data_IF_379025057258
#
_entry.id   IF_379025057258
#
_cell.length_a   1.000
_cell.length_b   1.000
_cell.length_c   1.000
_cell.angle_alpha   90.00
_cell.angle_beta   90.00
_cell.angle_gamma   90.00
#
_symmetry.space_group_name_H-M   'P 1'
#
loop_
_entity.id
_entity.type
_entity.pdbx_description
1 polymer ?
#
# COMPACT_ATOMS: atom_id res chain seq x y z
N UNK A 1 4.91 -16.19 -0.31
CA UNK A 1 4.38 -15.38 0.36
C UNK A 1 4.73 -14.66 2.11
N UNK A 2 5.97 -15.00 2.57
CA UNK A 2 6.58 -14.87 3.97
C UNK A 2 6.63 -13.09 4.22
N UNK A 3 7.78 -12.83 2.42
CA UNK A 3 7.94 -11.58 2.61
C UNK A 3 6.86 -10.50 2.15
N UNK A 4 5.48 -10.73 1.31
CA UNK A 4 4.57 -9.69 1.78
C UNK A 4 3.83 -9.47 3.05
N UNK A 5 3.52 -10.68 3.88
CA UNK A 5 3.10 -10.93 5.16
C UNK A 5 4.40 -9.86 6.41
N UNK A 6 5.48 -9.70 5.95
CA UNK A 6 6.22 -9.34 6.64
C UNK A 6 6.74 -7.75 6.55
N UNK A 7 7.15 -7.90 5.25
CA UNK A 7 7.65 -6.63 5.03
C UNK A 7 6.71 -5.46 4.56
N UNK A 8 5.07 -5.36 4.76
CA UNK A 8 4.05 -4.37 4.99
C UNK A 8 4.14 -3.95 6.39
N UNK A 9 4.34 -4.79 7.75
CA UNK A 9 4.14 -4.26 8.86
C UNK A 9 5.08 -3.31 9.09
N UNK A 10 6.21 -4.21 8.64
CA UNK A 10 7.94 -3.25 8.83
C UNK A 10 7.68 -2.28 8.66
N UNK A 11 7.41 -1.92 6.88
CA UNK A 11 7.56 -0.42 6.06
C UNK A 11 7.03 0.64 7.22
N UNK A 12 5.76 0.01 7.43
CA UNK A 12 4.96 0.54 8.36
C UNK A 12 5.26 1.34 9.90
N UNK A 13 5.45 0.18 10.55
CA UNK A 13 6.85 0.79 11.63
C UNK A 13 7.77 1.57 11.59
N UNK A 14 8.44 0.87 10.78
CA UNK A 14 9.94 1.84 10.57
C UNK A 14 9.23 3.82 9.68
N UNK A 15 8.47 3.60 9.10
CA UNK A 15 8.33 4.67 8.11
C UNK A 15 7.65 5.75 9.12
N UNK A 16 6.34 5.21 10.09
CA UNK A 16 5.32 5.98 11.33
C UNK A 16 5.56 5.50 12.22
N UNK A 17 6.42 4.84 13.17
CA UNK A 17 6.48 4.32 14.27
C UNK A 17 5.20 3.54 14.84
N UNK A 18 5.67 3.09 16.31
CA UNK A 18 4.56 1.82 16.57
C UNK A 18 3.36 2.68 17.47
N UNK A 19 3.18 3.93 17.55
CA UNK A 19 2.28 4.35 18.63
C UNK A 19 0.92 4.11 18.08
N UNK A 20 0.46 4.67 16.70
CA UNK A 20 -0.47 4.48 15.90
C UNK A 20 -0.61 3.12 15.12
N UNK A 21 0.56 2.19 14.94
CA UNK A 21 0.53 1.33 13.94
C UNK A 21 -1.14 0.29 13.59
N UNK A 22 -1.42 -0.16 14.86
CA UNK A 22 -3.28 -0.57 14.74
C UNK A 22 -3.92 -0.25 13.41
N UNK A 23 -4.36 1.29 13.81
CA UNK A 23 -5.11 2.42 13.02
C UNK A 23 -5.10 2.32 11.23
N UNK A 24 -3.16 2.59 11.28
CA UNK A 24 -2.39 2.33 9.92
C UNK A 24 -2.54 1.31 9.39
N UNK A 25 -2.13 0.13 10.21
CA UNK A 25 -1.99 -1.07 9.68
C UNK A 25 -3.74 -1.46 8.67
N UNK A 26 -4.45 -1.04 9.64
CA UNK A 26 -6.28 -1.44 9.59
C UNK A 26 -6.50 -0.25 8.03
N UNK A 27 -5.74 0.68 8.38
CA UNK A 27 -6.30 1.41 7.10
C UNK A 27 -5.62 1.06 5.45
N UNK A 28 -4.24 0.48 5.80
CA UNK A 28 -3.59 -0.02 4.48
C UNK A 28 -4.28 -1.40 4.31
N UNK A 29 -4.53 -1.75 5.14
CA UNK A 29 -5.15 -3.62 4.85
C UNK A 29 -6.58 -3.06 3.60
N UNK A 30 -7.56 -2.37 3.99
CA UNK A 30 -8.21 -2.08 3.22
C UNK A 30 -8.03 -2.40 1.61
N UNK A 31 -6.68 -1.60 1.30
CA UNK A 31 -6.31 -2.30 -0.22
C UNK A 31 -6.39 -3.52 -0.22
N UNK A 32 -6.39 -4.26 0.42
CA UNK A 32 -6.31 -5.87 -0.28
C UNK A 32 -7.75 -6.79 0.16
N UNK A 33 -8.44 -6.28 1.05
CA UNK A 33 -9.65 -7.02 1.83
C UNK A 33 -10.68 -6.62 0.31
N UNK A 34 -11.06 -4.95 0.20
CA UNK A 34 -12.25 -4.61 -0.76
C UNK A 34 -11.90 -5.81 -1.96
N UNK A 35 -10.49 -5.93 -2.54
CA UNK A 35 -10.35 -6.11 -4.15
C UNK A 35 -10.47 -8.05 -4.19
N UNK A 36 -10.22 -8.24 -2.83
CA UNK A 36 -10.12 -9.80 -2.65
C UNK A 36 -11.50 -10.30 -2.23
N UNK A 37 -12.85 -9.44 -2.04
CA UNK A 37 -14.23 -9.81 -1.74
C UNK A 37 -14.69 -9.44 -3.42
N UNK A 38 -14.42 -8.01 -3.71
CA UNK A 38 -14.84 -7.46 -5.34
C UNK A 38 -14.22 -7.96 -6.70
N UNK A 39 -13.19 -8.28 -6.60
CA UNK A 39 -12.30 -9.18 -7.72
C UNK A 39 -13.05 -10.05 -8.13
N UNK A 40 -13.40 -11.19 -7.45
CA UNK A 40 -14.18 -11.99 -8.09
C UNK A 40 -15.74 -11.97 -8.51
N UNK A 41 -16.23 -11.03 -8.34
CA UNK A 41 -17.21 -10.53 -8.61
C UNK A 41 -17.59 -9.86 -9.70
N UNK A 42 -16.44 -9.12 -9.67
CA UNK A 42 -16.70 -8.35 -10.80
C UNK A 42 -16.22 -8.98 -12.59
N UNK A 43 -15.19 -10.16 -11.71
CA UNK A 43 -14.54 -10.91 -12.86
C UNK A 43 -15.32 -11.40 -13.53
N UNK A 44 -16.53 -12.59 -12.60
CA UNK A 44 -17.45 -13.43 -13.25
C UNK A 44 -18.97 -12.15 -13.66
N UNK A 45 -19.36 -11.09 -13.35
CA UNK A 45 -19.97 -10.48 -14.25
C UNK A 45 -19.66 -10.05 -15.33
N UNK A 46 -18.53 -9.71 -16.03
CA UNK A 46 -17.85 -9.02 -17.14
C UNK A 46 -17.65 -10.59 -17.97
N UNK A 47 -17.26 -11.98 -17.35
CA UNK A 47 -17.73 -13.59 -18.10
C UNK A 47 -18.66 -13.41 -18.55
N UNK A 48 -19.69 -13.47 -17.58
CA UNK A 48 -21.50 -13.74 -18.20
C UNK A 48 -21.63 -12.53 -18.81
N UNK A 49 -21.23 -10.91 -18.92
CA UNK A 49 -21.74 -10.39 -20.16
C UNK A 49 -20.96 -10.38 -21.44
N UNK A 50 -19.53 -10.82 -21.42
CA UNK A 50 -18.71 -10.96 -22.85
C UNK A 50 -18.58 -12.41 -23.35
N UNK A 51 -18.74 -13.90 -22.29
CA UNK A 51 -17.72 -14.67 -22.12
C UNK A 51 -16.68 -15.25 -22.26
N UNK A 52 -15.91 -14.22 -21.66
CA UNK A 52 -14.41 -13.98 -21.94
C UNK A 52 -13.90 -12.76 -20.79
N UNK A 53 -12.76 -12.88 -20.46
CA UNK A 53 -12.03 -12.53 -19.29
C UNK A 53 -10.80 -11.41 -20.12
N UNK A 54 -10.95 -10.81 -21.33
CA UNK A 54 -10.34 -9.78 -21.91
C UNK A 54 -10.29 -8.66 -21.12
N UNK A 55 -11.43 -7.90 -20.82
CA UNK A 55 -11.80 -6.78 -19.83
C UNK A 55 -11.17 -6.51 -18.89
N UNK A 56 -11.63 -8.03 -18.08
CA UNK A 56 -11.06 -8.25 -16.65
C UNK A 56 -9.64 -7.86 -16.54
N UNK A 57 -8.85 -8.41 -17.69
CA UNK A 57 -7.40 -8.50 -17.63
C UNK A 57 -7.01 -6.88 -17.94
N UNK A 58 -7.56 -6.16 -19.18
CA UNK A 58 -7.43 -5.15 -19.18
C UNK A 58 -7.18 -4.30 -17.62
N UNK A 59 -8.58 -4.47 -16.89
CA UNK A 59 -8.88 -3.66 -15.99
C UNK A 59 -7.86 -3.70 -14.74
N UNK A 60 -7.12 -4.97 -14.64
CA UNK A 60 -5.82 -5.26 -13.93
C UNK A 60 -4.85 -4.67 -14.25
N UNK A 61 -4.57 -4.83 -15.41
CA UNK A 61 -3.32 -4.00 -16.40
C UNK A 61 -3.27 -2.29 -15.83
N UNK A 62 -4.34 -2.02 -16.08
CA UNK A 62 -4.49 -0.63 -15.81
C UNK A 62 -4.33 -0.20 -14.33
N UNK A 63 -4.97 -0.90 -13.41
CA UNK A 63 -4.10 -0.94 -11.84
C UNK A 63 -2.61 -0.65 -11.47
N UNK A 64 -1.94 -2.52 -12.62
CA UNK A 64 -0.81 -2.29 -12.77
C UNK A 64 -0.26 -0.83 -12.36
N UNK A 65 -0.57 -0.92 -14.25
CA UNK A 65 0.44 0.62 -14.41
C UNK A 65 -0.01 1.89 -13.27
N UNK A 66 -0.54 1.58 -12.91
CA UNK A 66 -1.57 2.75 -11.80
C UNK A 66 -0.35 2.82 -10.56
N UNK A 67 -0.52 1.50 -9.83
CA UNK A 67 0.74 1.22 -9.18
C UNK A 67 2.33 1.68 -9.41
N UNK A 68 2.12 1.47 -10.15
CA UNK A 68 3.97 1.49 -10.80
C UNK A 68 3.60 3.03 -11.06
N UNK A 69 3.06 3.70 -11.59
CA UNK A 69 3.34 5.14 -11.33
C UNK A 69 3.25 5.53 -9.93
N UNK A 70 2.07 5.18 -9.14
CA UNK A 70 2.54 5.77 -7.95
C UNK A 70 3.74 5.43 -7.16
N UNK A 71 4.31 4.50 -7.20
CA UNK A 71 5.57 4.13 -6.63
C UNK A 71 6.88 4.88 -7.26
N UNK A 72 6.99 5.17 -8.24
CA UNK A 72 7.76 5.97 -8.91
C UNK A 72 7.63 7.45 -8.72
N UNK A 73 6.76 7.89 -8.04
CA UNK A 73 6.04 9.51 -7.56
C UNK A 73 5.79 9.62 -6.07
N UNK A 74 5.66 8.19 -5.61
CA UNK A 74 6.54 7.87 -4.05
C UNK A 74 7.47 8.76 -3.55
N UNK A 75 7.59 9.62 -2.96
CA UNK A 75 8.95 10.19 -1.78
C UNK A 75 8.47 9.23 -0.81
N UNK A 76 9.58 9.36 -0.01
CA UNK A 76 10.04 8.26 1.72
C UNK A 76 9.51 9.46 2.28
N UNK A 77 8.55 9.59 3.54
CA UNK A 77 8.03 10.57 4.43
C UNK A 77 9.83 11.25 4.81
N UNK A 78 9.82 12.44 5.59
CA UNK A 78 11.13 13.00 6.40
C UNK A 78 11.52 11.95 7.55
N UNK A 79 12.33 11.64 7.59
CA UNK A 79 12.48 10.81 9.00
C UNK A 79 12.34 11.26 10.10
N UNK A 80 11.58 11.54 10.80
CA UNK A 80 11.18 11.75 12.08
C UNK A 80 12.01 11.88 13.23
N UNK A 81 12.96 10.91 12.85
CA UNK A 81 14.03 10.79 13.73
C UNK A 81 15.36 11.83 13.40
N UNK A 82 15.51 12.52 12.17
CA UNK A 82 16.28 13.57 11.86
C UNK A 82 15.58 15.28 12.57
N UNK A 83 14.32 14.72 12.74
CA UNK A 83 13.84 16.13 13.69
C UNK A 83 14.22 16.31 14.95
N UNK A 84 14.22 15.00 15.57
CA UNK A 84 14.45 14.74 17.11
C UNK A 84 16.42 14.98 17.43
N UNK A 85 17.13 14.29 16.47
CA UNK A 85 18.59 14.41 16.27
C UNK A 85 18.84 16.12 16.39
N UNK A 86 18.31 16.78 15.11
CA UNK A 86 18.81 18.04 15.20
C UNK A 86 18.35 18.92 15.88
N UNK A 87 17.58 18.53 16.91
CA UNK A 87 16.98 19.64 18.39
C UNK A 87 17.86 19.38 19.23
N UNK A 88 18.11 17.67 19.41
CA UNK A 88 19.77 17.89 20.53
C UNK A 88 20.55 18.19 20.54
N UNK A 89 21.52 18.39 19.06
CA UNK A 89 22.71 18.65 18.12
C UNK A 89 22.56 20.28 18.79
N UNK A 90 21.37 21.02 18.44
CA UNK A 90 21.46 22.21 18.67
C UNK A 90 21.26 23.05 19.96
N UNK A 91 20.49 22.08 20.57
CA UNK A 91 20.87 21.78 21.93
C UNK A 91 22.08 22.07 23.00
N UNK A 92 23.33 21.67 22.56
CA UNK A 92 24.60 21.33 22.79
C UNK A 92 25.65 22.52 22.78
N UNK A 93 24.83 23.73 22.15
CA UNK A 93 26.11 24.80 21.57
C UNK A 93 24.89 25.91 22.40
#
# INVERSE_FOLDING_TARGET
>A
MGGIGALGPLAVTELFGMKNYGTLNGLIRQGVIIPGIAGPLLAGAIYDSQGSYDLAFKIILGFLFLSFLCFILASPPAREEDSRNRRTGNAKL
#
